data_IF_570435284419
#
_entry.id   IF_570435284419
#
_cell.length_a   1.000
_cell.length_b   1.000
_cell.length_c   1.000
_cell.angle_alpha   90.00
_cell.angle_beta   90.00
_cell.angle_gamma   90.00
#
_symmetry.space_group_name_H-M   'P 1'
#
loop_
_entity.id
_entity.type
_entity.pdbx_description
1 polymer ?
#
# COMPACT_ATOMS: atom_id res chain seq x y z
N UNK A 1 -1.52 -18.39 0.42
CA UNK A 1 -2.04 -16.91 0.20
C UNK A 1 -3.28 -16.38 0.94
N UNK A 2 -3.28 -15.12 1.24
CA UNK A 2 -4.43 -14.48 1.97
C UNK A 2 -5.39 -13.44 1.43
N UNK A 3 -6.52 -13.71 1.72
CA UNK A 3 -7.03 -12.29 1.18
C UNK A 3 -6.87 -11.43 2.07
N UNK A 4 -7.04 -9.91 0.98
CA UNK A 4 -6.73 -8.61 1.80
C UNK A 4 -8.04 -7.84 1.67
N UNK A 5 -7.89 -6.57 1.70
CA UNK A 5 -9.22 -5.35 1.89
C UNK A 5 -8.32 -4.54 0.87
N UNK A 6 -8.82 -3.82 -0.09
CA UNK A 6 -8.38 -2.44 -0.52
C UNK A 6 -9.28 -1.16 0.41
N UNK A 7 -8.26 -0.31 0.54
CA UNK A 7 -8.71 0.64 1.02
C UNK A 7 -8.22 2.10 1.32
N UNK A 8 -8.79 3.22 1.95
CA UNK A 8 -8.41 4.81 1.58
C UNK A 8 -7.89 4.83 2.76
N UNK A 9 -7.05 5.82 3.23
CA UNK A 9 -6.10 6.28 3.82
C UNK A 9 -7.13 7.55 4.44
N UNK A 10 -7.83 7.43 5.35
CA UNK A 10 -8.42 8.69 5.99
C UNK A 10 -7.78 10.22 6.46
N UNK A 11 -6.80 9.46 7.58
CA UNK A 11 -5.78 10.59 7.96
C UNK A 11 -5.43 9.57 9.31
N UNK A 12 -5.14 10.45 10.42
CA UNK A 12 -4.36 9.99 11.41
C UNK A 12 -5.15 10.45 12.44
N UNK A 13 -5.47 9.97 13.77
CA UNK A 13 -5.88 10.46 15.45
C UNK A 13 -4.71 9.32 15.82
N UNK A 14 -5.11 9.71 17.34
CA UNK A 14 -4.53 9.09 18.86
C UNK A 14 -6.02 8.54 19.34
N UNK A 15 -5.92 7.52 19.85
CA UNK A 15 -6.88 6.79 20.76
C UNK A 15 -5.82 6.00 21.98
N UNK A 16 -6.81 6.34 23.32
CA UNK A 16 -6.09 6.16 24.39
C UNK A 16 -6.54 4.63 24.81
N UNK A 17 -5.69 4.16 25.56
CA UNK A 17 -6.00 2.85 26.14
C UNK A 17 -6.62 3.13 27.84
N UNK A 18 -7.41 1.59 27.96
CA UNK A 18 -7.69 2.37 29.57
C UNK A 18 -6.70 2.32 30.62
N UNK A 19 -5.68 1.79 29.94
CA UNK A 19 -4.19 2.34 30.86
C UNK A 19 -3.46 3.28 31.06
N UNK A 20 -4.42 4.86 30.24
CA UNK A 20 -3.93 5.71 29.51
C UNK A 20 -2.67 6.29 28.61
N UNK A 21 -2.61 4.96 27.76
CA UNK A 21 -1.65 5.15 26.80
C UNK A 21 -1.64 5.70 25.63
N UNK A 22 -1.26 6.73 25.26
CA UNK A 22 -1.32 7.25 23.71
C UNK A 22 -1.21 6.42 22.54
N UNK A 23 -2.02 6.17 21.87
CA UNK A 23 -1.06 5.33 20.52
C UNK A 23 -1.40 6.22 19.03
N UNK A 24 -0.89 6.30 18.52
CA UNK A 24 -1.32 7.07 17.26
C UNK A 24 -1.38 6.08 16.27
N UNK A 25 -2.35 6.32 15.30
CA UNK A 25 -3.13 5.34 14.77
C UNK A 25 -3.75 6.15 13.00
N UNK A 26 -3.98 5.27 12.24
CA UNK A 26 -4.33 6.09 10.87
C UNK A 26 -5.15 4.86 11.01
N UNK A 27 -6.47 6.13 10.66
CA UNK A 27 -7.61 5.23 9.98
C UNK A 27 -7.57 5.05 8.29
N UNK A 28 -8.35 4.07 8.31
CA UNK A 28 -8.56 3.45 6.60
C UNK A 28 -9.96 3.02 6.48
N UNK A 29 -10.60 3.99 5.56
CA UNK A 29 -11.64 3.52 5.20
C UNK A 29 -11.60 2.24 4.14
N UNK A 30 -12.16 0.92 4.39
CA UNK A 30 -12.13 -0.62 3.81
C UNK A 30 -13.75 -0.34 3.31
N UNK A 31 -14.67 0.33 2.90
CA UNK A 31 -15.62 0.00 3.09
C UNK A 31 -16.45 -0.34 1.35
N UNK A 32 -16.63 -1.08 1.38
CA UNK A 32 -17.22 -1.31 -0.22
C UNK A 32 -16.29 -2.40 -0.94
N UNK A 33 -15.84 -3.01 -0.59
CA UNK A 33 -14.94 -3.96 -1.15
C UNK A 33 -15.74 -5.29 -1.86
N UNK A 34 -15.86 -5.47 -3.27
CA UNK A 34 -16.64 -6.50 -3.54
C UNK A 34 -16.21 -6.76 -4.78
N UNK A 35 -16.24 -8.35 -4.40
CA UNK A 35 -15.75 -9.48 -5.39
C UNK A 35 -16.31 -9.12 -6.80
N UNK A 36 -15.73 -8.68 -8.13
CA UNK A 36 -16.12 -8.58 -9.12
C UNK A 36 -15.27 -9.83 -10.01
N UNK A 37 -14.56 -10.69 -10.12
CA UNK A 37 -14.14 -11.72 -10.57
C UNK A 37 -13.80 -13.11 -9.65
N UNK A 38 -13.96 -14.02 -9.80
CA UNK A 38 -12.84 -15.62 -9.08
C UNK A 38 -12.41 -16.26 -10.43
N UNK A 39 -11.13 -15.87 -10.44
CA UNK A 39 -9.90 -16.52 -11.00
C UNK A 39 -9.51 -17.68 -10.83
N UNK A 40 -9.73 -18.68 -11.45
CA UNK A 40 -9.45 -19.91 -11.10
C UNK A 40 -8.05 -20.91 -12.14
N UNK A 41 -7.29 -21.85 -11.95
CA UNK A 41 -6.25 -22.38 -12.17
C UNK A 41 -6.98 -22.79 -14.14
N UNK A 42 -8.23 -23.16 -14.03
CA UNK A 42 -8.35 -23.64 -15.39
C UNK A 42 -8.57 -22.99 -16.79
N UNK A 43 -8.76 -21.74 -15.99
CA UNK A 43 -9.56 -20.44 -17.14
C UNK A 43 -8.05 -19.57 -17.34
N UNK A 44 -7.60 -18.83 -16.09
CA UNK A 44 -6.38 -17.99 -16.10
C UNK A 44 -5.59 -18.67 -15.62
N UNK A 45 -5.15 -19.72 -15.27
CA UNK A 45 -3.94 -20.71 -14.80
C UNK A 45 -3.56 -20.24 -13.32
N UNK A 46 -4.02 -19.75 -13.04
CA UNK A 46 -4.09 -19.14 -10.90
C UNK A 46 -5.34 -19.06 -10.66
N UNK A 47 -4.77 -19.27 -9.27
CA UNK A 47 -6.46 -18.68 -8.26
C UNK A 47 -6.57 -17.78 -7.82
N UNK A 48 -7.26 -16.75 -7.98
CA UNK A 48 -7.09 -15.02 -7.35
C UNK A 48 -8.73 -14.84 -7.69
N UNK A 49 -8.84 -14.02 -6.22
CA UNK A 49 -9.80 -13.13 -6.15
C UNK A 49 -9.93 -11.39 -6.62
N UNK A 50 -10.56 -10.90 -7.68
CA UNK A 50 -10.52 -9.98 -7.96
C UNK A 50 -11.59 -8.83 -6.76
N UNK A 51 -11.28 -7.80 -6.28
CA UNK A 51 -12.15 -7.16 -5.61
C UNK A 51 -11.80 -5.66 -6.62
N UNK A 52 -12.77 -5.07 -6.53
CA UNK A 52 -13.19 -3.42 -6.13
C UNK A 52 -13.51 -2.76 -5.11
N UNK A 53 -12.85 -1.67 -5.28
CA UNK A 53 -13.20 -0.70 -4.01
C UNK A 53 -13.40 0.79 -4.22
N UNK A 54 -14.63 1.18 -3.76
CA UNK A 54 -14.39 2.45 -3.70
C UNK A 54 -16.23 2.62 -4.82
N UNK A 55 -16.09 4.07 -5.25
CA UNK A 55 -17.18 4.44 -6.35
C UNK A 55 -17.01 5.56 -7.33
N UNK A 56 -16.86 4.75 -8.28
CA UNK A 56 -16.63 6.08 -9.72
C UNK A 56 -18.00 6.11 -10.47
N UNK A 57 -17.95 7.48 -10.90
CA UNK A 57 -18.92 7.75 -11.50
C UNK A 57 -19.09 7.22 -13.11
N UNK A 58 -20.59 6.73 -13.42
CA UNK A 58 -20.60 5.83 -14.59
C UNK A 58 -20.00 6.55 -15.96
N UNK A 59 -20.10 7.90 -15.98
CA UNK A 59 -19.65 8.53 -16.83
C UNK A 59 -18.30 8.28 -17.57
N UNK A 60 -17.46 7.66 -16.06
CA UNK A 60 -16.03 8.04 -16.24
C UNK A 60 -15.31 6.29 -16.26
N UNK A 61 -16.72 5.48 -16.50
CA UNK A 61 -16.46 4.07 -16.88
C UNK A 61 -16.29 4.02 -18.20
N UNK A 62 -15.35 3.23 -19.13
CA UNK A 62 -15.51 2.76 -20.21
C UNK A 62 -16.63 2.05 -20.53
N UNK A 63 -16.40 1.34 -21.49
CA UNK A 63 -17.87 0.78 -22.10
C UNK A 63 -17.03 -1.23 -21.54
N UNK A 64 -16.13 -1.19 -21.90
CA UNK A 64 -15.10 -2.38 -21.68
C UNK A 64 -15.40 -2.45 -19.96
N UNK A 65 -14.97 -1.72 -18.88
CA UNK A 65 -14.90 -2.09 -17.83
C UNK A 65 -16.42 -1.90 -17.21
N UNK A 66 -16.78 -1.66 -17.68
CA UNK A 66 -18.86 -1.37 -17.70
C UNK A 66 -19.29 -2.86 -17.89
N UNK A 67 -18.71 -3.55 -18.70
CA UNK A 67 -19.09 -5.28 -19.14
C UNK A 67 -19.00 -5.88 -18.85
N UNK A 68 -17.33 -5.59 -18.03
CA UNK A 68 -16.58 -6.40 -17.19
C UNK A 68 -17.31 -6.76 -15.58
N UNK A 69 -17.31 -5.36 -14.99
CA UNK A 69 -18.89 -4.97 -13.67
C UNK A 69 -20.04 -5.55 -13.46
N UNK A 70 -20.54 -5.40 -15.00
CA UNK A 70 -22.25 -6.18 -15.15
C UNK A 70 -21.88 -7.35 -15.04
N UNK A 71 -20.94 -8.19 -15.07
CA UNK A 71 -20.93 -9.60 -15.24
C UNK A 71 -20.89 -10.43 -13.62
N UNK A 72 -20.49 -9.39 -13.15
CA UNK A 72 -20.72 -9.36 -11.30
C UNK A 72 -21.70 -8.92 -10.79
N UNK A 73 -22.75 -8.18 -11.78
CA UNK A 73 -23.94 -7.39 -10.83
C UNK A 73 -23.48 -6.19 -9.92
N UNK A 74 -21.67 -5.53 -9.94
CA UNK A 74 -21.33 -4.60 -9.17
C UNK A 74 -21.28 -3.34 -9.41
N UNK A 75 -21.55 -2.69 -8.87
CA UNK A 75 -21.09 -0.84 -9.20
C UNK A 75 -19.23 -0.68 -9.38
N UNK A 76 -19.00 0.03 -10.53
CA UNK A 76 -17.77 0.27 -10.47
C UNK A 76 -17.00 1.19 -9.34
N UNK A 77 -16.24 0.43 -8.78
CA UNK A 77 -15.02 1.42 -8.17
C UNK A 77 -14.32 2.02 -8.94
N UNK A 78 -13.34 2.75 -8.13
CA UNK A 78 -12.18 3.11 -8.42
C UNK A 78 -10.94 2.71 -8.34
N UNK A 79 -10.90 1.15 -8.01
CA UNK A 79 -9.72 0.13 -7.81
C UNK A 79 -10.51 -1.24 -7.85
N UNK A 80 -9.72 -1.76 -9.17
CA UNK A 80 -9.68 -3.20 -8.73
C UNK A 80 -7.93 -3.59 -8.49
N UNK A 81 -8.79 -5.07 -7.76
CA UNK A 81 -6.83 -5.32 -7.52
C UNK A 81 -7.39 -6.80 -7.20
N UNK A 82 -6.15 -8.00 -7.28
CA UNK A 82 -6.57 -8.85 -7.23
C UNK A 82 -5.85 -9.71 -5.91
N UNK A 83 -6.31 -10.46 -5.31
CA UNK A 83 -5.39 -11.48 -3.97
C UNK A 83 -5.55 -13.09 -4.88
N UNK A 84 -4.17 -13.17 -4.20
CA UNK A 84 -4.04 -14.23 -4.99
C UNK A 84 -4.46 -15.15 -3.52
N UNK A 85 -5.52 -16.10 -3.71
CA UNK A 85 -5.68 -17.09 -2.72
C UNK A 85 -5.45 -18.36 -3.02
N UNK A 86 -5.62 -19.62 -2.30
CA UNK A 86 -6.10 -21.00 -2.07
C UNK A 86 -7.20 -20.75 -3.14
N UNK A 87 -6.98 -22.11 -4.25
CA UNK A 87 -7.93 -22.69 -4.57
C UNK A 87 -10.10 -22.86 -3.85
N UNK A 88 -9.34 -23.44 -2.51
CA UNK A 88 -10.41 -23.76 -1.77
C UNK A 88 -11.28 -22.59 -1.50
N UNK A 89 -10.25 -21.19 -0.73
CA UNK A 89 -10.81 -20.00 -0.01
C UNK A 89 -11.68 -19.77 -1.53
N UNK A 90 -11.15 -19.01 -2.53
CA UNK A 90 -11.59 -19.10 -3.45
C UNK A 90 -12.82 -19.33 -4.13
N UNK A 91 -13.34 -20.59 -3.88
CA UNK A 91 -14.65 -21.46 -4.27
C UNK A 91 -15.62 -21.24 -3.45
N UNK A 92 -15.33 -20.46 -2.16
CA UNK A 92 -16.15 -20.10 -1.10
C UNK A 92 -16.55 -18.89 -1.59
N UNK A 93 -16.05 -17.67 -2.26
CA UNK A 93 -16.73 -16.76 -2.53
C UNK A 93 -17.55 -16.86 -4.16
N UNK A 94 -18.28 -15.63 -4.23
CA UNK A 94 -18.62 -15.61 -5.42
C UNK A 94 -18.80 -14.08 -6.17
N UNK A 95 -19.07 -13.84 -7.05
CA UNK A 95 -18.44 -12.52 -7.82
C UNK A 95 -20.24 -11.87 -7.13
N UNK A 96 -20.12 -10.72 -7.07
CA UNK A 96 -21.15 -9.71 -6.05
C UNK A 96 -21.05 -9.85 -4.63
N UNK A 97 -20.65 -10.46 -3.98
CA UNK A 97 -19.84 -10.76 -2.58
C UNK A 97 -19.25 -9.21 -2.06
N UNK A 98 -19.38 -8.97 -0.61
CA UNK A 98 -18.89 -7.85 0.21
C UNK A 98 -18.37 -8.55 0.57
N UNK A 99 -16.70 -8.28 0.75
CA UNK A 99 -15.72 -8.66 1.94
C UNK A 99 -15.76 -7.69 3.14
N UNK A 100 -16.51 -8.43 3.87
CA UNK A 100 -16.11 -7.31 4.98
C UNK A 100 -15.08 -6.76 5.79
N UNK A 101 -15.14 -6.41 6.50
CA UNK A 101 -14.29 -5.46 7.36
C UNK A 101 -13.65 -6.89 8.41
N UNK A 102 -14.55 -7.38 9.00
CA UNK A 102 -14.31 -8.66 9.98
C UNK A 102 -13.84 -10.00 9.42
N UNK A 103 -13.24 -10.12 8.37
CA UNK A 103 -11.72 -10.51 7.69
C UNK A 103 -10.59 -10.20 8.72
N UNK A 104 -10.38 -8.89 9.70
CA UNK A 104 -9.38 -8.88 10.14
C UNK A 104 -9.79 -8.55 11.62
N UNK A 105 -9.17 -8.96 12.77
CA UNK A 105 -8.68 -9.04 14.14
C UNK A 105 -7.95 -7.84 14.65
N UNK A 106 -8.63 -7.29 16.03
CA UNK A 106 -7.73 -6.36 16.89
C UNK A 106 -7.13 -6.80 17.50
N UNK A 107 -5.35 -6.80 17.41
CA UNK A 107 -4.02 -6.97 17.78
C UNK A 107 -3.57 -8.21 16.58
N UNK A 108 -4.40 -8.46 15.74
CA UNK A 108 -3.62 -8.98 13.98
C UNK A 108 -2.38 -8.13 13.66
N UNK A 109 -1.47 -8.65 13.25
CA UNK A 109 -0.42 -8.15 12.24
C UNK A 109 -0.55 -8.47 10.85
N UNK A 110 -0.40 -6.74 10.32
CA UNK A 110 -0.90 -6.91 8.65
C UNK A 110 0.00 -6.18 7.80
N UNK A 111 0.45 -6.13 6.79
CA UNK A 111 1.25 -5.41 6.42
C UNK A 111 0.57 -4.50 4.98
N UNK A 112 0.73 -3.31 4.90
CA UNK A 112 -0.45 -2.18 4.10
C UNK A 112 0.68 -1.71 3.23
N UNK A 113 0.64 -1.64 2.17
CA UNK A 113 0.68 -1.20 0.94
C UNK A 113 0.37 -0.42 0.37
N UNK A 114 1.22 1.29 0.25
CA UNK A 114 0.76 2.53 -0.77
C UNK A 114 1.51 2.67 -1.27
N UNK A 115 0.91 4.07 -2.29
CA UNK A 115 2.06 4.54 -2.74
C UNK A 115 2.32 5.97 -2.49
N UNK A 116 3.53 5.98 -1.86
CA UNK A 116 4.36 6.92 -0.60
C UNK A 116 4.05 8.81 -1.93
N UNK A 117 4.11 9.57 -1.17
CA UNK A 117 4.10 10.57 -1.44
C UNK A 117 5.05 11.30 -2.28
N UNK A 118 4.56 11.67 -3.13
CA UNK A 118 5.77 12.29 -4.44
C UNK A 118 6.38 13.40 -3.98
N UNK A 119 7.85 13.52 -4.48
CA UNK A 119 8.28 14.54 -4.36
C UNK A 119 9.31 15.56 -5.41
N UNK A 120 8.97 14.59 -6.52
CA UNK A 120 9.61 15.13 -7.67
C UNK A 120 10.79 14.38 -7.87
N UNK A 121 11.56 15.70 -8.77
CA UNK A 121 12.87 15.39 -8.79
C UNK A 121 14.02 15.69 -7.92
N UNK A 122 14.51 14.91 -7.47
CA UNK A 122 14.95 15.27 -6.00
C UNK A 122 16.61 15.18 -5.92
N UNK A 123 17.56 16.40 -5.41
CA UNK A 123 19.15 16.29 -5.01
C UNK A 123 19.47 14.61 -4.07
N UNK A 124 20.86 14.79 -4.51
CA UNK A 124 21.20 13.40 -3.68
C UNK A 124 21.09 14.02 -1.59
N UNK A 125 21.22 15.58 -1.51
CA UNK A 125 20.79 15.56 -0.08
C UNK A 125 19.63 15.08 0.28
N UNK A 126 18.54 15.59 -0.60
CA UNK A 126 17.03 15.30 0.12
C UNK A 126 16.41 13.38 -0.21
N UNK A 127 17.26 12.63 -1.35
CA UNK A 127 16.70 11.67 -1.56
C UNK A 127 17.59 10.87 -0.85
N UNK A 128 19.07 11.30 -0.18
CA UNK A 128 19.78 9.93 0.02
C UNK A 128 20.51 10.77 1.51
N UNK A 129 20.45 11.98 2.23
CA UNK A 129 21.20 12.24 2.97
C UNK A 129 22.37 12.76 2.85
N UNK A 130 23.29 13.11 1.67
CA UNK A 130 24.46 13.33 1.48
C UNK A 130 24.41 14.50 1.95
N UNK A 131 26.00 15.24 2.90
CA UNK A 131 26.22 16.14 3.31
C UNK A 131 26.53 16.95 1.84
N UNK A 132 25.87 18.69 1.99
CA UNK A 132 26.24 19.59 1.23
C UNK A 132 27.26 20.07 1.56
N UNK A 133 28.25 20.46 0.49
CA UNK A 133 28.99 20.79 -0.02
C UNK A 133 28.93 22.39 1.30
N UNK A 134 30.38 23.45 1.43
CA UNK A 134 30.31 24.52 2.57
C UNK A 134 30.03 25.84 1.46
N UNK A 135 29.13 26.66 1.86
CA UNK A 135 28.42 27.81 1.65
C UNK A 135 29.77 28.59 1.34
N UNK A 136 30.43 28.29 2.02
CA UNK A 136 31.64 29.87 1.95
C UNK A 136 32.90 29.34 1.86
N UNK A 137 33.90 29.76 2.26
CA UNK A 137 35.61 29.22 2.38
C UNK A 137 36.31 28.86 0.99
N UNK A 138 35.63 29.78 -0.37
CA UNK A 138 36.11 29.40 -1.69
C UNK A 138 35.49 28.51 -2.42
N UNK A 139 34.28 28.10 -1.66
CA UNK A 139 33.08 27.43 -2.65
C UNK A 139 32.26 28.46 -3.30
N UNK A 140 32.40 28.41 -4.55
CA UNK A 140 31.79 28.94 -5.67
C UNK A 140 30.11 28.49 -6.10
N UNK A 141 30.44 26.80 -6.29
CA UNK A 141 29.12 26.71 -7.36
C UNK A 141 28.87 25.02 -6.80
N UNK A 142 29.47 24.76 -5.89
CA UNK A 142 29.31 23.13 -5.40
C UNK A 142 28.80 22.96 -4.43
N UNK A 143 27.58 23.55 -3.88
CA UNK A 143 27.25 23.82 -2.58
C UNK A 143 25.90 22.41 -2.31
N UNK A 144 25.27 21.88 -3.65
CA UNK A 144 24.28 21.06 -3.23
C UNK A 144 24.90 19.88 -4.27
N UNK A 145 25.74 19.38 -4.62
CA UNK A 145 26.31 18.26 -5.15
C UNK A 145 26.24 17.07 -4.92
N UNK A 146 26.56 15.83 -5.37
CA UNK A 146 26.87 14.61 -4.91
C UNK A 146 28.19 14.66 -4.76
N UNK A 147 29.21 15.11 -4.73
CA UNK A 147 30.57 15.08 -4.87
C UNK A 147 31.43 13.99 -5.83
N UNK A 148 32.30 13.35 -5.17
CA UNK A 148 32.39 12.19 -6.45
C UNK A 148 31.93 11.38 -6.93
N UNK A 149 31.70 10.96 -7.73
CA UNK A 149 30.73 9.93 -8.01
C UNK A 149 31.68 8.33 -8.71
N UNK A 150 33.33 8.60 -8.51
CA UNK A 150 33.89 7.00 -8.71
C UNK A 150 35.41 7.78 -9.32
N UNK A 151 36.50 6.65 -9.15
CA UNK A 151 37.71 6.89 -9.17
C UNK A 151 37.64 7.65 -11.34
N UNK A 152 38.91 8.29 -10.87
CA UNK A 152 39.49 8.20 -12.22
C UNK A 152 39.42 7.33 -13.59
N UNK A 153 41.08 6.52 -13.76
CA UNK A 153 41.81 5.61 -14.67
C UNK A 153 40.97 4.36 -14.58
N UNK A 154 41.03 3.66 -13.44
CA UNK A 154 41.06 2.64 -12.67
C UNK A 154 39.76 2.91 -11.92
N UNK A 155 38.77 2.47 -12.14
CA UNK A 155 37.41 2.00 -12.85
C UNK A 155 37.26 2.37 -14.18
N UNK A 156 37.93 3.46 -14.16
CA UNK A 156 37.15 3.92 -15.75
C UNK A 156 35.80 4.20 -15.80
N UNK A 157 34.72 3.92 -14.99
CA UNK A 157 33.24 4.02 -15.17
C UNK A 157 32.93 4.15 -13.68
N UNK A 158 31.14 4.61 -13.89
CA UNK A 158 30.62 4.85 -12.78
C UNK A 158 29.73 3.40 -12.15
N UNK A 159 30.30 2.79 -10.80
CA UNK A 159 29.30 1.62 -10.81
C UNK A 159 28.17 1.26 -10.61
N UNK A 160 27.04 0.60 -11.58
CA UNK A 160 25.55 0.59 -11.41
C UNK A 160 25.41 0.79 -9.62
N UNK A 161 23.91 1.06 -9.32
CA UNK A 161 24.22 1.61 -8.39
C UNK A 161 24.11 2.87 -7.51
N UNK A 162 25.31 3.55 -8.14
CA UNK A 162 25.89 4.47 -7.55
C UNK A 162 24.44 5.34 -7.34
N UNK A 163 24.27 6.20 -5.58
CA UNK A 163 23.53 7.35 -5.73
C UNK A 163 23.53 8.68 -6.39
N UNK A 164 21.95 9.08 -6.73
CA UNK A 164 22.57 10.15 -7.57
C UNK A 164 21.43 10.71 -7.79
N UNK A 165 21.05 11.90 -7.95
CA UNK A 165 19.96 13.15 -8.08
C UNK A 165 18.89 11.83 -8.80
N UNK A 166 17.26 12.16 -8.60
CA UNK A 166 16.28 11.37 -9.29
C UNK A 166 15.30 11.52 -8.99
N UNK A 167 14.07 11.15 -8.81
CA UNK A 167 12.93 11.05 -8.88
C UNK A 167 12.60 10.67 -7.67
N UNK A 168 11.65 11.15 -6.52
CA UNK A 168 11.14 10.69 -5.02
C UNK A 168 10.44 10.84 -5.04
N UNK A 169 10.01 9.67 -4.28
CA UNK A 169 8.48 9.18 -3.75
C UNK A 169 7.63 8.85 -5.33
N UNK A 170 6.36 8.88 -4.70
CA UNK A 170 5.16 8.21 -5.80
C UNK A 170 5.79 6.45 -6.36
N UNK A 171 5.61 6.07 -4.98
CA UNK A 171 6.62 4.39 -5.33
C UNK A 171 5.67 3.62 -4.70
N UNK A 172 5.41 2.44 -5.03
CA UNK A 172 4.75 1.37 -3.97
C UNK A 172 5.86 1.14 -2.95
N UNK A 173 5.44 1.46 -1.61
CA UNK A 173 5.65 0.58 -0.44
C UNK A 173 4.93 -0.18 0.32
N UNK A 174 5.47 -1.30 0.77
CA UNK A 174 4.79 -1.51 1.79
C UNK A 174 4.97 -1.73 3.53
N UNK A 175 4.68 -1.04 4.30
CA UNK A 175 5.25 -1.31 5.72
C UNK A 175 4.64 -2.41 5.94
N UNK A 176 5.32 -3.15 6.77
CA UNK A 176 5.21 -5.05 7.27
C UNK A 176 4.87 -4.56 8.87
N UNK A 177 4.22 -5.71 9.55
CA UNK A 177 4.29 -5.73 10.82
C UNK A 177 3.03 -4.70 11.67
N UNK A 178 2.68 -3.84 10.73
CA UNK A 178 1.85 -3.26 11.47
C UNK A 178 0.22 -3.85 12.63
N UNK A 179 -0.19 -3.27 13.56
CA UNK A 179 -1.11 -3.86 14.76
C UNK A 179 -2.35 -3.37 14.38
N UNK A 180 -3.21 -4.15 14.40
CA UNK A 180 -4.58 -3.40 14.31
C UNK A 180 -4.83 -3.07 16.15
N UNK A 181 -4.96 -1.75 15.55
CA UNK A 181 -5.73 -1.54 16.82
C UNK A 181 -6.95 -1.22 17.15
N UNK A 182 -7.58 -0.99 16.32
CA UNK A 182 -9.50 -1.21 16.53
C UNK A 182 -10.34 -1.71 14.79
N UNK A 183 -10.81 -2.35 15.26
CA UNK A 183 -12.22 -2.47 14.07
C UNK A 183 -13.04 -1.96 14.05
N UNK A 184 -14.01 -0.73 13.27
CA UNK A 184 -15.34 -0.47 13.71
C UNK A 184 -16.04 -1.37 12.43
N UNK A 185 -16.99 -2.48 12.68
CA UNK A 185 -17.66 -3.04 11.49
C UNK A 185 -18.89 -2.36 11.58
N UNK A 186 -18.96 -0.99 11.86
CA UNK A 186 -20.38 -0.32 11.43
C UNK A 186 -20.29 0.43 10.64
N UNK A 187 -19.01 1.36 11.01
CA UNK A 187 -18.19 2.15 9.98
C UNK A 187 -17.82 1.59 8.64
N UNK A 188 -17.53 -0.04 8.40
CA UNK A 188 -16.05 -0.51 7.96
C UNK A 188 -14.88 0.61 7.89
N UNK A 189 -14.36 0.89 9.20
CA UNK A 189 -13.08 1.04 9.50
C UNK A 189 -11.90 0.16 10.02
N UNK A 190 -10.68 0.25 9.77
CA UNK A 190 -9.83 -0.08 10.22
C UNK A 190 -8.68 0.74 11.08
N UNK A 191 -9.03 1.09 11.81
CA UNK A 191 -7.40 1.57 12.91
C UNK A 191 -5.88 0.79 13.06
N UNK A 192 -5.36 1.50 11.94
CA UNK A 192 -3.80 0.64 12.28
C UNK A 192 -2.73 1.09 12.64
N UNK A 193 -1.98 0.93 13.80
CA UNK A 193 -1.09 1.36 14.91
C UNK A 193 0.21 2.02 13.92
N UNK A 194 0.77 3.04 13.91
CA UNK A 194 1.25 3.80 12.99
C UNK A 194 1.08 4.26 12.05
N UNK A 195 1.98 4.88 10.98
CA UNK A 195 1.96 5.22 9.87
C UNK A 195 1.86 4.45 8.98
N UNK A 196 0.74 5.04 8.41
CA UNK A 196 0.67 4.24 6.27
C UNK A 196 1.41 5.12 4.90
N UNK A 197 1.58 4.18 4.16
CA UNK A 197 1.77 4.64 3.28
C UNK A 197 1.53 5.93 2.25
N UNK A 198 1.60 6.99 1.88
CA UNK A 198 0.56 7.37 0.99
C UNK A 198 0.66 8.95 1.80
N UNK A 199 -0.75 9.56 0.78
CA UNK A 199 -1.27 10.48 1.24
C UNK A 199 -2.57 10.67 1.63
N UNK A 200 -3.14 11.81 2.51
CA UNK A 200 -4.54 11.61 3.21
C UNK A 200 -5.41 11.17 1.52
N UNK A 201 -6.46 10.97 1.68
CA UNK A 201 -7.02 9.81 0.42
C UNK A 201 -6.73 9.05 -0.54
N UNK A 202 -4.84 8.36 -0.22
CA UNK A 202 -4.56 7.72 -0.89
C UNK A 202 -4.79 6.40 -0.73
N UNK A 203 -5.12 5.55 -2.13
CA UNK A 203 -5.54 4.00 -2.05
C UNK A 203 -4.04 3.22 -1.08
N UNK A 204 -4.61 2.14 -0.46
CA UNK A 204 -4.22 1.31 0.33
C UNK A 204 -4.62 -0.11 0.29
N UNK A 205 -3.27 -1.11 0.30
CA UNK A 205 -3.96 -2.59 0.20
C UNK A 205 -3.31 -2.68 1.77
N UNK A 206 -4.35 -3.81 2.10
CA UNK A 206 -4.17 -4.07 3.85
C UNK A 206 -3.94 -5.65 3.70
N UNK A 207 -3.31 -6.40 4.06
CA UNK A 207 -2.55 -7.88 3.92
C UNK A 207 -2.63 -8.51 5.45
N UNK A 208 -3.01 -9.67 5.93
CA UNK A 208 -2.19 -10.38 6.83
C UNK A 208 -1.13 -10.21 6.38
N UNK A 209 -0.16 -10.24 7.77
CA UNK A 209 0.98 -9.96 7.59
C UNK A 209 2.01 -11.11 6.95
N UNK A 210 2.74 -11.32 6.42
CA UNK A 210 4.10 -12.35 5.95
C UNK A 210 4.51 -13.02 6.73
N UNK A 211 5.16 -12.02 7.78
CA UNK A 211 6.50 -12.49 8.47
C UNK A 211 5.85 -12.88 9.57
N UNK A 212 4.94 -12.87 10.50
CA UNK A 212 4.36 -13.34 11.63
C UNK A 212 4.60 -14.94 11.92
N UNK A 213 5.74 -15.46 12.56
CA UNK A 213 5.50 -16.20 12.84
C UNK A 213 4.43 -17.15 13.45
N UNK A 214 3.76 -18.09 12.93
CA UNK A 214 2.70 -18.63 13.49
C UNK A 214 3.12 -19.72 14.81
N UNK A 215 2.98 -19.62 15.81
CA UNK A 215 3.38 -20.76 16.68
C UNK A 215 2.69 -21.70 16.35
N UNK A 216 2.91 -22.47 15.58
CA UNK A 216 2.45 -23.83 15.22
C UNK A 216 3.54 -24.39 15.95
N UNK A 217 3.04 -25.50 17.00
CA UNK A 217 3.21 -26.49 17.59
C UNK A 217 3.95 -26.07 18.79
N UNK A 218 4.02 -26.54 20.42
CA UNK A 218 5.05 -26.88 21.32
C UNK A 218 3.87 -28.03 21.40
#
# INVERSE_FOLDING_TARGET
MSLGLVGRKVGMMRIFTDDGDSIPVTVLDVSNNRVTQIKTPETDGYSAVQVTFGQRRASRVTKAAAGHLAKAGVEAGTVLKEFRVDAAKASEMKAGDVVPVGLFEVGQKVDVQGVTIGKGYAGVIKRYHFSSGRATHGNSRSHNVPGSIGMAQDPGRVFPGKRMTGHLGDDNRTVQNLVIARVDADRQLLLVKGAVPGAKNGQVIVLPAIKVKTKNGA
#
